data_IF_557023959576
#
_entry.id   IF_557023959576
#
_cell.length_a   1.000
_cell.length_b   1.000
_cell.length_c   1.000
_cell.angle_alpha   90.00
_cell.angle_beta   90.00
_cell.angle_gamma   90.00
#
_symmetry.space_group_name_H-M   'P 1'
#
loop_
_entity.id
_entity.type
_entity.pdbx_description
1 polymer ?
#
# COMPACT_ATOMS: atom_id res chain seq x y z
N UNK A 1 -1.60 25.65 21.69
CA UNK A 1 -0.35 25.47 21.13
C UNK A 1 0.01 23.89 21.89
N UNK A 2 -0.07 22.83 21.08
CA UNK A 2 0.65 21.92 21.34
C UNK A 2 2.07 21.70 21.59
N UNK A 3 2.70 21.86 23.02
CA UNK A 3 4.33 21.85 23.19
C UNK A 3 4.63 19.96 23.47
N UNK A 4 4.39 19.21 23.15
CA UNK A 4 4.27 17.65 23.22
C UNK A 4 4.03 17.22 21.57
N UNK A 5 3.61 17.33 20.35
CA UNK A 5 3.34 16.90 19.19
C UNK A 5 3.99 16.78 18.51
N UNK A 6 5.72 16.42 18.88
CA UNK A 6 6.45 15.74 17.99
C UNK A 6 7.87 15.29 19.34
N UNK A 7 8.45 14.58 18.55
CA UNK A 7 9.53 13.82 19.02
C UNK A 7 10.88 14.57 18.49
N UNK A 8 12.40 14.75 18.97
CA UNK A 8 13.60 15.14 17.96
C UNK A 8 14.17 13.82 18.88
N UNK A 9 15.06 13.18 17.36
CA UNK A 9 16.42 12.89 17.44
C UNK A 9 17.48 13.75 16.86
N UNK A 10 18.78 13.56 17.76
CA UNK A 10 19.98 14.14 17.39
C UNK A 10 21.10 13.34 17.22
N UNK A 11 22.21 13.74 16.96
CA UNK A 11 23.21 13.05 17.04
C UNK A 11 24.58 13.89 17.66
N UNK A 12 25.38 13.21 18.22
CA UNK A 12 26.44 14.27 18.98
C UNK A 12 28.09 13.66 18.69
N UNK A 13 27.82 13.14 17.07
CA UNK A 13 29.08 12.43 16.63
C UNK A 13 30.22 12.88 15.96
N UNK A 14 29.45 14.23 15.61
CA UNK A 14 30.38 15.20 14.48
C UNK A 14 31.63 16.11 15.07
N UNK A 15 32.77 15.43 14.09
CA UNK A 15 34.24 16.37 14.61
C UNK A 15 34.62 17.62 14.43
N UNK A 16 33.74 17.97 13.02
CA UNK A 16 33.87 18.93 12.29
C UNK A 16 33.24 20.21 12.97
N UNK A 17 33.09 20.72 14.02
CA UNK A 17 32.45 22.07 14.60
C UNK A 17 33.09 22.46 16.14
N UNK A 18 32.93 23.90 16.36
CA UNK A 18 33.81 23.81 17.81
C UNK A 18 32.76 24.18 18.58
N UNK A 19 32.92 24.07 19.90
CA UNK A 19 33.38 22.36 20.73
C UNK A 19 33.26 21.33 19.85
N UNK A 20 34.01 20.59 19.62
CA UNK A 20 33.43 18.72 18.81
C UNK A 20 32.27 18.49 19.49
N UNK A 21 31.53 17.27 18.85
CA UNK A 21 30.82 16.62 19.54
C UNK A 21 29.47 17.41 20.45
N UNK A 22 28.83 18.50 19.93
CA UNK A 22 28.44 20.04 20.31
C UNK A 22 27.08 20.06 19.95
N UNK A 23 26.93 19.63 18.04
CA UNK A 23 26.32 20.20 17.66
C UNK A 23 24.32 19.55 18.21
N UNK A 24 23.90 18.40 18.62
CA UNK A 24 22.58 18.24 19.56
C UNK A 24 22.44 18.92 20.77
N UNK A 25 23.41 18.91 21.29
CA UNK A 25 22.98 19.96 22.62
C UNK A 25 23.16 21.22 22.39
N UNK A 26 23.72 21.69 21.83
CA UNK A 26 23.37 23.02 21.16
C UNK A 26 22.06 23.70 20.66
N UNK A 27 21.61 22.61 19.64
CA UNK A 27 20.32 22.39 19.39
C UNK A 27 18.95 22.75 19.92
N UNK A 28 19.17 20.73 20.90
CA UNK A 28 18.60 21.17 22.05
C UNK A 28 18.09 22.60 23.14
N UNK A 29 19.42 22.98 22.94
CA UNK A 29 19.35 24.53 23.64
C UNK A 29 18.77 25.89 23.33
N UNK A 30 18.55 25.52 21.58
CA UNK A 30 17.84 26.78 21.31
C UNK A 30 16.56 26.37 20.95
N UNK A 31 15.89 24.87 20.84
CA UNK A 31 14.85 24.86 21.00
C UNK A 31 14.00 24.61 22.41
N UNK A 32 14.42 24.26 23.15
CA UNK A 32 14.27 24.69 24.47
C UNK A 32 14.21 26.59 24.51
N UNK A 33 14.70 27.58 24.60
CA UNK A 33 15.06 28.41 24.50
C UNK A 33 13.75 29.43 23.75
N UNK A 34 13.63 28.75 22.55
CA UNK A 34 12.68 29.03 22.29
C UNK A 34 10.52 28.17 22.66
N UNK A 35 11.36 27.99 23.58
CA UNK A 35 10.00 27.45 24.73
C UNK A 35 9.66 25.91 24.69
N UNK A 36 9.74 25.42 23.85
CA UNK A 36 9.69 23.51 23.32
C UNK A 36 10.18 22.87 24.02
N UNK A 37 8.79 22.22 24.97
CA UNK A 37 9.44 21.37 26.36
C UNK A 37 9.04 19.70 25.18
N UNK A 38 9.47 19.43 24.44
CA UNK A 38 9.37 18.11 23.83
C UNK A 38 10.21 17.17 23.79
N UNK A 39 9.87 15.72 24.34
CA UNK A 39 11.30 15.11 24.32
C UNK A 39 12.00 14.89 23.21
N UNK A 40 13.00 14.67 23.71
CA UNK A 40 14.45 14.51 22.63
C UNK A 40 15.14 13.35 23.43
N UNK A 41 15.69 12.75 22.02
CA UNK A 41 16.53 11.71 22.47
C UNK A 41 18.40 12.22 21.09
N UNK A 42 19.18 11.60 22.43
CA UNK A 42 20.44 12.09 21.44
C UNK A 42 21.08 10.64 21.58
N UNK A 43 20.64 10.28 20.40
CA UNK A 43 21.48 8.45 19.93
C UNK A 43 23.08 9.29 19.16
N UNK A 44 23.73 8.30 20.27
CA UNK A 44 25.46 8.77 20.32
C UNK A 44 26.24 7.65 20.47
N UNK A 45 27.47 7.21 20.06
CA UNK A 45 28.19 6.37 20.43
C UNK A 45 29.64 5.98 21.56
N UNK A 46 28.57 7.59 22.47
CA UNK A 46 29.46 7.95 23.75
C UNK A 46 28.84 8.15 24.38
N UNK A 47 27.83 7.72 25.16
CA UNK A 47 26.64 8.61 26.38
C UNK A 47 27.18 9.07 27.16
N UNK A 48 28.54 8.54 27.99
CA UNK A 48 29.00 9.20 29.03
C UNK A 48 29.46 10.83 28.82
N UNK A 49 29.79 11.34 27.37
CA UNK A 49 30.52 12.44 27.28
C UNK A 49 29.19 12.99 26.51
N UNK A 50 28.17 12.42 26.01
CA UNK A 50 26.77 12.93 25.60
C UNK A 50 26.84 13.87 26.72
N UNK A 51 26.50 13.03 27.86
CA UNK A 51 25.90 13.43 29.01
C UNK A 51 26.45 14.64 29.45
N UNK A 52 27.88 14.42 30.00
CA UNK A 52 28.37 15.51 29.98
C UNK A 52 28.61 16.75 29.58
N UNK A 53 28.49 16.71 28.18
CA UNK A 53 27.99 18.45 27.38
C UNK A 53 26.33 18.58 27.55
N UNK A 54 25.79 17.82 27.52
CA UNK A 54 24.35 17.96 28.18
C UNK A 54 24.18 18.80 29.27
N UNK A 55 25.18 18.13 30.08
CA UNK A 55 25.04 18.93 31.83
C UNK A 55 25.98 20.40 31.76
N UNK A 56 26.83 20.49 31.03
CA UNK A 56 27.39 21.92 30.91
C UNK A 56 26.09 23.04 29.90
N UNK A 57 25.28 22.51 28.93
CA UNK A 57 24.95 23.28 27.96
C UNK A 57 23.78 23.61 28.35
N UNK A 58 22.90 22.96 29.18
CA UNK A 58 21.69 22.74 29.47
C UNK A 58 21.26 23.23 31.01
N UNK A 59 20.33 23.76 31.62
CA UNK A 59 19.81 23.58 32.55
C UNK A 59 18.68 22.71 33.39
N UNK A 60 19.30 22.22 34.29
CA UNK A 60 18.50 20.77 35.03
C UNK A 60 17.15 20.88 34.48
N UNK A 61 16.20 21.46 34.52
CA UNK A 61 15.09 21.51 34.22
C UNK A 61 14.37 21.65 32.72
N UNK A 62 15.98 21.86 31.70
CA UNK A 62 16.13 21.75 30.16
C UNK A 62 16.40 20.22 29.84
N UNK A 63 17.19 19.92 30.84
CA UNK A 63 17.52 18.29 30.66
C UNK A 63 16.50 17.54 31.12
N UNK A 64 15.70 17.62 31.98
CA UNK A 64 14.47 16.61 32.22
C UNK A 64 13.68 15.85 31.32
N UNK A 65 13.62 16.04 29.74
CA UNK A 65 12.78 15.92 28.92
C UNK A 65 14.09 15.56 27.66
N UNK A 66 15.20 15.39 28.22
CA UNK A 66 16.28 14.96 27.20
C UNK A 66 16.69 13.28 27.50
N UNK A 67 16.46 12.12 26.97
CA UNK A 67 17.03 11.37 26.89
C UNK A 67 18.34 11.07 26.21
N UNK A 68 19.49 9.61 26.53
CA UNK A 68 20.71 9.73 25.39
C UNK A 68 20.94 8.41 26.06
N UNK A 69 21.54 7.90 24.98
CA UNK A 69 21.15 6.12 24.48
C UNK A 69 22.06 5.81 23.31
N UNK A 70 23.09 4.83 23.54
CA UNK A 70 23.68 4.41 22.33
C UNK A 70 22.70 2.81 21.64
N UNK A 71 21.62 2.56 22.51
CA UNK A 71 20.99 1.27 22.16
C UNK A 71 20.13 1.58 21.03
N UNK A 72 20.06 0.89 20.17
CA UNK A 72 19.17 0.66 18.51
C UNK A 72 17.86 0.12 19.44
N UNK A 73 17.06 -0.11 20.38
CA UNK A 73 15.83 -0.54 20.93
C UNK A 73 15.37 0.94 21.35
N UNK A 74 16.13 1.73 22.02
CA UNK A 74 15.50 2.93 22.40
C UNK A 74 15.52 4.04 21.35
N UNK A 75 16.40 3.81 20.30
CA UNK A 75 15.94 4.68 19.09
C UNK A 75 14.80 4.33 18.57
N UNK A 76 14.40 3.00 18.24
CA UNK A 76 12.84 2.46 18.03
C UNK A 76 11.85 2.51 18.93
N UNK A 77 11.93 2.26 19.93
CA UNK A 77 11.17 3.04 21.27
C UNK A 77 10.62 4.37 21.25
N UNK A 78 11.91 4.97 20.86
CA UNK A 78 11.81 6.67 20.43
C UNK A 78 11.13 7.02 19.46
N UNK A 79 11.60 6.70 18.43
CA UNK A 79 10.51 6.97 17.38
C UNK A 79 8.88 6.22 16.96
N UNK A 80 9.07 5.13 17.26
CA UNK A 80 7.61 4.61 16.88
C UNK A 80 6.81 5.39 18.36
N UNK A 81 5.23 5.62 18.10
CA UNK A 81 4.84 6.43 18.87
C UNK A 81 4.33 5.34 20.27
N UNK A 82 4.48 3.84 19.65
CA UNK A 82 3.65 2.67 20.17
C UNK A 82 4.02 2.24 21.45
N UNK A 83 4.22 3.23 22.72
CA UNK A 83 4.56 2.68 24.32
C UNK A 83 2.97 3.05 25.11
N UNK A 84 2.27 1.87 25.00
CA UNK A 84 1.03 1.49 26.12
C UNK A 84 1.78 1.99 27.58
N UNK A 85 0.75 2.34 28.12
CA UNK A 85 1.40 2.99 29.76
C UNK A 85 1.17 1.85 30.59
N UNK A 86 2.52 1.46 31.35
CA UNK A 86 2.80 0.55 32.49
C UNK A 86 2.28 0.84 33.37
N UNK A 87 0.96 0.26 33.14
CA UNK A 87 0.04 -0.59 34.52
C UNK A 87 0.85 -1.61 35.48
N UNK A 88 1.26 -1.99 36.52
CA UNK A 88 1.78 -3.17 37.45
C UNK A 88 -0.24 -4.05 37.94
N UNK A 89 0.17 -4.82 37.79
CA UNK A 89 -0.53 -5.93 38.63
C UNK A 89 -1.84 -5.50 39.26
N UNK A 90 -2.90 -6.26 38.71
CA UNK A 90 -4.12 -7.05 39.07
C UNK A 90 -4.22 -8.44 39.18
N UNK A 91 -5.14 -8.92 39.78
CA UNK A 91 -5.03 -10.46 39.72
C UNK A 91 -6.37 -11.34 39.80
N UNK A 92 -6.59 -12.76 39.09
CA UNK A 92 -7.39 -13.16 39.48
C UNK A 92 -8.82 -13.22 39.02
N UNK A 93 -9.42 -14.13 37.40
CA UNK A 93 -9.99 -15.05 38.01
C UNK A 93 -11.53 -15.01 37.22
N UNK A 94 -12.31 -15.67 36.42
CA UNK A 94 -12.68 -17.13 36.63
C UNK A 94 -13.29 -17.59 35.46
N UNK A 95 -13.14 -18.95 35.96
CA UNK A 95 -14.17 -19.81 34.87
C UNK A 95 -15.65 -19.33 34.44
N UNK A 96 -16.40 -20.25 32.96
CA UNK A 96 -16.17 -20.30 32.00
C UNK A 96 -17.47 -20.74 31.11
N UNK A 97 -17.71 -21.36 29.91
CA UNK A 97 -18.33 -23.22 29.51
C UNK A 97 -18.39 -23.15 27.71
N UNK A 98 -18.45 -24.27 27.58
CA UNK A 98 -18.85 -24.56 25.97
C UNK A 98 -20.19 -24.63 25.41
N UNK A 99 -20.35 -24.28 24.20
CA UNK A 99 -21.07 -24.82 23.30
C UNK A 99 -20.42 -24.94 21.52
N UNK A 100 -21.27 -25.50 21.07
CA UNK A 100 -21.01 -26.38 19.79
C UNK A 100 -22.17 -25.73 18.82
N UNK A 101 -21.58 -24.77 17.84
CA UNK A 101 -22.40 -24.56 16.52
C UNK A 101 -22.11 -24.55 15.54
N UNK A 102 -22.22 -24.37 14.26
CA UNK A 102 -22.00 -24.11 12.62
C UNK A 102 -21.51 -22.94 12.66
N UNK A 103 -20.28 -22.40 12.03
CA UNK A 103 -19.68 -21.16 12.33
C UNK A 103 -20.56 -20.77 10.46
N UNK A 104 -21.10 -19.74 10.91
CA UNK A 104 -20.67 -18.89 9.97
C UNK A 104 -19.88 -17.53 10.25
N UNK A 105 -19.31 -17.17 9.29
CA UNK A 105 -17.76 -16.45 9.28
C UNK A 105 -19.00 -14.53 9.78
N UNK A 106 -18.67 -14.89 11.28
CA UNK A 106 -19.34 -13.48 11.46
C UNK A 106 -18.05 -12.35 11.84
N UNK A 107 -18.17 -11.83 11.26
CA UNK A 107 -17.21 -10.24 10.56
C UNK A 107 -17.54 -9.67 12.25
N UNK A 108 -17.11 -9.25 13.37
CA UNK A 108 -16.93 -8.45 14.41
C UNK A 108 -17.19 -6.90 13.89
N UNK A 109 -18.63 -6.53 14.58
CA UNK A 109 -18.65 -5.08 14.16
C UNK A 109 -16.97 -4.50 14.79
N UNK A 110 -16.92 -2.84 14.34
CA UNK A 110 -16.06 -2.25 15.28
C UNK A 110 -17.00 -1.77 16.68
N UNK A 111 -15.92 -2.73 17.86
CA UNK A 111 -16.21 -1.93 19.04
C UNK A 111 -15.29 -0.93 19.73
N UNK A 112 -15.67 0.39 20.45
CA UNK A 112 -15.22 0.98 20.76
C UNK A 112 -13.86 0.19 21.81
N UNK A 113 -12.98 -0.44 21.18
CA UNK A 113 -12.06 -0.88 21.97
C UNK A 113 -10.25 -0.61 21.41
N UNK A 114 -9.17 -0.20 22.11
CA UNK A 114 -8.12 0.15 21.79
C UNK A 114 -7.30 -1.13 20.90
N UNK A 115 -6.86 -0.93 19.66
CA UNK A 115 -6.35 -1.33 19.18
C UNK A 115 -4.72 -2.22 19.41
N UNK A 116 -4.55 -3.11 19.95
CA UNK A 116 -3.40 -3.84 20.00
C UNK A 116 -2.69 -4.44 18.83
N UNK A 117 -1.79 -3.68 18.19
CA UNK A 117 -0.53 -4.56 17.43
C UNK A 117 -0.18 -5.39 18.30
N UNK A 118 0.70 -6.56 17.68
CA UNK A 118 0.98 -7.58 18.26
C UNK A 118 2.79 -8.31 16.86
N UNK A 119 3.63 -7.70 17.66
CA UNK A 119 5.07 -8.31 16.86
C UNK A 119 5.26 -9.77 17.07
N UNK A 120 5.30 -10.47 15.89
CA UNK A 120 5.69 -11.35 15.26
C UNK A 120 6.83 -11.71 14.80
N UNK A 121 7.99 -12.01 15.08
CA UNK A 121 9.62 -11.99 15.11
C UNK A 121 9.66 -13.17 13.63
N UNK A 122 9.74 -13.14 13.03
CA UNK A 122 9.36 -14.07 11.65
C UNK A 122 10.78 -14.38 12.01
N UNK A 123 11.12 -15.80 11.44
CA UNK A 123 12.38 -16.86 12.19
C UNK A 123 12.59 -17.19 10.13
N UNK A 124 14.43 -17.78 10.50
CA UNK A 124 15.02 -17.31 9.56
C UNK A 124 15.03 -18.71 8.92
N UNK A 125 14.30 -19.25 7.84
CA UNK A 125 14.13 -20.40 6.77
C UNK A 125 15.17 -20.35 5.83
N UNK A 126 16.22 -21.28 5.79
CA UNK A 126 16.36 -21.32 4.63
C UNK A 126 16.18 -22.36 3.85
N UNK A 127 15.13 -21.96 2.68
CA UNK A 127 14.96 -22.78 1.63
C UNK A 127 15.60 -22.40 0.35
N UNK A 128 15.86 -23.40 -0.88
CA UNK A 128 16.60 -23.36 -1.92
C UNK A 128 16.04 -22.28 -2.92
N UNK A 129 16.87 -22.01 -4.10
CA UNK A 129 16.56 -21.40 -5.19
C UNK A 129 15.91 -20.44 -5.50
N UNK A 130 16.05 -19.06 -6.09
CA UNK A 130 15.33 -18.41 -6.29
C UNK A 130 15.43 -17.07 -6.33
N UNK A 131 16.56 -16.48 -5.34
CA UNK A 131 16.45 -14.60 -5.75
C UNK A 131 16.14 -13.41 -4.16
N UNK A 132 17.22 -13.46 -3.70
CA UNK A 132 17.27 -12.50 -2.67
C UNK A 132 16.27 -10.92 -3.01
N UNK A 133 14.62 -10.87 -3.00
CA UNK A 133 14.41 -9.91 -2.94
C UNK A 133 13.83 -8.99 -1.62
N UNK A 134 14.80 -8.62 -1.20
CA UNK A 134 14.51 -7.59 0.53
C UNK A 134 15.79 -6.84 -0.07
N UNK A 135 15.80 -5.84 -0.92
CA UNK A 135 16.26 -4.33 -0.83
C UNK A 135 15.47 -3.39 -0.66
N UNK A 136 15.97 -1.96 -0.43
CA UNK A 136 14.79 -1.03 0.02
C UNK A 136 14.63 -0.62 -1.19
N UNK A 137 13.06 -1.01 -1.25
CA UNK A 137 12.24 -0.43 -2.78
C UNK A 137 11.74 1.30 -2.58
N UNK A 138 12.63 2.29 -2.42
CA UNK A 138 12.63 3.38 -2.12
C UNK A 138 13.22 3.95 -2.81
N UNK A 139 12.57 5.10 -3.30
CA UNK A 139 13.49 6.12 -3.73
C UNK A 139 14.51 6.79 -2.93
N UNK A 140 16.12 6.57 -3.19
CA UNK A 140 17.06 6.85 -2.46
C UNK A 140 17.16 8.71 -1.95
N UNK A 141 16.26 9.41 -2.87
CA UNK A 141 16.74 10.57 -2.66
C UNK A 141 15.05 11.13 -1.93
N UNK A 142 14.08 10.42 -1.84
CA UNK A 142 12.81 11.26 -1.03
C UNK A 142 12.13 10.23 -0.17
N UNK A 143 12.63 8.76 -0.05
CA UNK A 143 11.91 7.98 0.94
C UNK A 143 10.93 7.32 0.71
N UNK A 144 10.09 7.82 0.06
CA UNK A 144 8.65 7.64 -0.75
C UNK A 144 8.32 7.21 -2.03
N UNK A 145 7.29 6.28 -1.98
CA UNK A 145 7.04 5.34 -2.89
C UNK A 145 5.72 5.99 -3.84
N UNK A 146 4.47 6.29 -2.65
CA UNK A 146 2.99 6.94 -2.80
C UNK A 146 3.05 8.10 -2.66
N UNK A 147 2.60 9.45 -3.01
CA UNK A 147 2.17 10.94 -2.36
C UNK A 147 1.40 11.63 -3.16
N UNK A 148 0.98 12.54 -3.14
CA UNK A 148 -0.10 13.65 -3.99
C UNK A 148 0.25 14.39 -5.20
N UNK A 149 1.54 14.15 -5.59
CA UNK A 149 2.09 14.38 -7.02
C UNK A 149 2.03 13.32 -7.57
N UNK A 150 1.85 11.85 -7.34
CA UNK A 150 1.67 10.26 -8.20
C UNK A 150 0.71 9.85 -7.84
N UNK A 151 -0.05 10.13 -6.30
CA UNK A 151 -1.55 9.25 -6.59
C UNK A 151 -2.49 10.25 -6.23
N UNK A 152 -3.73 10.38 -6.64
CA UNK A 152 -4.83 11.28 -6.86
C UNK A 152 -5.53 10.76 -4.96
N UNK A 153 -5.33 11.96 -4.33
CA UNK A 153 -6.19 11.93 -3.23
C UNK A 153 -7.88 12.90 -2.78
N UNK A 154 -7.80 13.53 -3.78
CA UNK A 154 -8.54 14.35 -3.79
C UNK A 154 -10.25 13.47 -4.31
N UNK A 155 -10.11 12.42 -4.97
CA UNK A 155 -11.25 11.76 -5.38
C UNK A 155 -11.79 10.97 -3.87
N UNK A 156 -10.86 10.46 -3.06
CA UNK A 156 -10.96 9.88 -1.99
C UNK A 156 -11.77 10.87 -1.02
N UNK A 157 -11.28 11.66 -1.21
CA UNK A 157 -11.63 12.97 0.16
C UNK A 157 -13.48 13.41 -0.68
N UNK A 158 -13.55 13.54 -1.93
CA UNK A 158 -14.59 13.73 -2.56
C UNK A 158 -15.44 12.49 -2.04
N UNK A 159 -15.20 10.95 -2.61
CA UNK A 159 -15.92 10.68 -2.27
C UNK A 159 -16.12 9.89 -0.90
N UNK A 160 -15.60 9.97 0.02
CA UNK A 160 -15.85 10.21 1.30
C UNK A 160 -16.87 11.38 1.84
N UNK A 161 -17.14 12.45 1.27
CA UNK A 161 -17.64 13.05 1.25
C UNK A 161 -19.30 13.01 0.72
N UNK A 162 -19.46 12.25 -0.36
CA UNK A 162 -20.39 11.75 -0.98
C UNK A 162 -21.08 10.78 -0.41
N UNK A 163 -19.94 10.05 0.47
CA UNK A 163 -21.17 8.70 0.69
C UNK A 163 -21.55 8.51 2.15
N UNK A 164 -22.84 7.80 2.61
CA UNK A 164 -22.86 7.93 3.77
C UNK A 164 -21.91 6.53 4.55
N UNK A 165 -21.23 7.53 5.04
CA UNK A 165 -19.98 6.86 5.75
C UNK A 165 -20.16 6.12 7.26
N UNK A 166 -21.31 5.57 7.65
CA UNK A 166 -22.11 4.55 8.44
C UNK A 166 -21.14 3.70 8.87
N UNK A 167 -20.92 3.24 10.11
CA UNK A 167 -20.38 2.41 10.78
C UNK A 167 -20.60 1.00 10.53
N UNK A 168 -21.12 0.73 9.40
CA UNK A 168 -21.69 -0.47 9.44
C UNK A 168 -21.41 -1.17 7.89
N UNK A 169 -20.48 -0.09 7.47
CA UNK A 169 -19.52 -0.94 5.90
C UNK A 169 -17.96 -0.45 6.37
N UNK A 170 -17.23 -1.00 5.93
CA UNK A 170 -15.74 -1.20 5.46
C UNK A 170 -15.24 0.00 4.83
N UNK A 171 -14.69 1.04 5.16
CA UNK A 171 -13.82 1.89 4.15
C UNK A 171 -12.78 1.18 3.14
N UNK A 172 -12.90 1.50 2.14
CA UNK A 172 -11.74 0.88 1.07
C UNK A 172 -11.53 1.41 0.26
N UNK A 173 -10.41 0.67 -0.39
CA UNK A 173 -9.67 1.27 -1.89
C UNK A 173 -9.34 -0.26 -2.72
N UNK A 174 -9.54 -0.26 -3.58
CA UNK A 174 -8.96 -1.16 -4.49
C UNK A 174 -7.82 -1.16 -5.70
N UNK A 175 -7.12 -1.52 -5.71
CA UNK A 175 -5.20 -1.50 -6.12
C UNK A 175 -5.41 -2.86 -6.91
N UNK A 176 -4.38 -2.77 -8.03
CA UNK A 176 -4.47 -3.39 -8.89
C UNK A 176 -2.96 -3.15 -9.59
N UNK A 177 -2.17 -3.57 -9.77
CA UNK A 177 -0.96 -3.80 -10.57
C UNK A 177 -0.55 -4.36 -11.36
N UNK A 178 0.00 -3.84 -12.34
CA UNK A 178 0.09 -4.59 -13.93
C UNK A 178 1.15 -4.19 -14.68
N UNK A 179 1.71 -5.02 -15.93
CA UNK A 179 2.22 -4.79 -16.88
C UNK A 179 1.74 -3.57 -17.73
N UNK A 180 0.04 -3.77 -18.08
CA UNK A 180 -0.40 -2.77 -18.92
C UNK A 180 -0.25 -2.19 -20.09
N UNK A 181 0.69 -3.57 -21.10
CA UNK A 181 1.36 -3.29 -22.28
C UNK A 181 0.38 -3.55 -23.63
N UNK A 182 -0.53 -3.79 -23.61
CA UNK A 182 -1.10 -2.47 -23.45
C UNK A 182 -1.86 -2.16 -22.56
N UNK A 183 -2.96 -1.56 -21.54
CA UNK A 183 -4.08 -1.41 -21.30
C UNK A 183 -5.49 -2.10 -22.12
N UNK A 184 -6.18 -2.20 -21.58
CA UNK A 184 -8.05 -2.48 -22.05
C UNK A 184 -8.78 -3.34 -21.04
N UNK A 185 -9.86 -3.75 -21.30
CA UNK A 185 -11.28 -3.78 -20.72
C UNK A 185 -11.00 -4.12 -19.86
N UNK A 186 -10.71 -6.24 -20.00
CA UNK A 186 -10.29 -6.94 -18.65
C UNK A 186 -9.81 -6.38 -17.58
N UNK A 187 -9.34 -5.49 -17.47
CA UNK A 187 -8.57 -4.57 -16.15
C UNK A 187 -9.46 -3.95 -15.60
N UNK A 188 -10.52 -2.84 -16.06
CA UNK A 188 -11.36 -2.44 -15.43
C UNK A 188 -12.28 -3.50 -15.05
N UNK A 189 -12.94 -4.09 -15.90
CA UNK A 189 -14.13 -5.41 -15.32
C UNK A 189 -13.64 -6.18 -14.02
N UNK A 190 -11.95 -6.25 -14.04
CA UNK A 190 -12.21 -6.67 -12.66
C UNK A 190 -12.31 -6.16 -11.28
N UNK A 191 -11.60 -4.94 -11.44
CA UNK A 191 -11.89 -4.12 -10.09
C UNK A 191 -13.09 -3.46 -10.24
N UNK A 192 -14.31 -2.90 -11.62
CA UNK A 192 -15.42 -2.69 -11.42
C UNK A 192 -16.65 -3.71 -10.43
N UNK A 193 -15.99 -5.43 -10.88
CA UNK A 193 -16.88 -6.61 -10.36
C UNK A 193 -16.70 -6.83 -9.16
N UNK A 194 -15.16 -6.52 -8.46
CA UNK A 194 -15.20 -6.03 -7.01
C UNK A 194 -15.75 -5.60 -6.46
N UNK A 195 -15.94 -4.43 -6.97
CA UNK A 195 -16.66 -2.72 -6.66
C UNK A 195 -18.27 -2.90 -6.41
N UNK A 196 -18.62 -3.77 -7.69
CA UNK A 196 -20.31 -4.25 -7.82
C UNK A 196 -20.40 -5.47 -6.53
N UNK A 197 -19.56 -6.04 -6.34
CA UNK A 197 -19.88 -7.07 -5.06
C UNK A 197 -19.63 -6.80 -3.53
N UNK A 198 -18.65 -5.76 -3.65
CA UNK A 198 -18.50 -5.16 -2.30
C UNK A 198 -19.41 -4.19 -1.66
N UNK A 199 -20.25 -3.57 -2.92
CA UNK A 199 -20.87 -2.53 -2.52
C UNK A 199 -22.62 -3.13 -2.51
N UNK A 200 -22.74 -4.24 -3.08
CA UNK A 200 -24.12 -4.81 -2.76
C UNK A 200 -24.44 -5.21 -1.08
N UNK A 201 -25.61 -5.83 -0.96
CA UNK A 201 -26.25 -6.55 0.18
C UNK A 201 -25.77 -8.14 0.99
N UNK A 202 -24.05 -8.40 0.05
CA UNK A 202 -23.97 -9.16 0.86
C UNK A 202 -22.83 -8.82 2.13
N UNK A 203 -22.78 -9.27 2.69
CA UNK A 203 -21.78 -9.28 4.46
C UNK A 203 -20.62 -10.15 3.76
N UNK A 204 -19.56 -9.14 3.99
CA UNK A 204 -19.31 -8.04 4.55
C UNK A 204 -19.83 -6.63 4.32
N UNK A 205 -20.33 -5.90 4.39
CA UNK A 205 -20.27 -4.73 3.20
C UNK A 205 -19.57 -3.63 3.17
N UNK A 206 -18.88 -3.48 2.04
CA UNK A 206 -18.16 -2.52 2.26
C UNK A 206 -18.55 -1.18 1.39
N UNK A 207 -17.52 -0.29 1.28
CA UNK A 207 -17.89 1.03 0.87
C UNK A 207 -16.47 1.39 -0.23
N UNK A 208 -16.47 0.99 -1.49
CA UNK A 208 -15.49 1.39 -2.59
C UNK A 208 -14.97 3.24 -2.42
N UNK A 209 -14.27 3.41 -2.14
CA UNK A 209 -14.18 4.88 -1.86
C UNK A 209 -13.31 5.37 -2.99
N UNK A 210 -12.00 4.89 -4.11
CA UNK A 210 -11.40 4.52 -4.69
C UNK A 210 -10.86 3.04 -5.13
N UNK A 211 -10.18 3.41 -6.66
CA UNK A 211 -9.80 2.04 -7.29
C UNK A 211 -8.09 3.23 -7.69
N UNK A 212 -7.03 1.85 -7.58
CA UNK A 212 -6.23 2.50 -8.89
C UNK A 212 -5.55 1.86 -9.18
N UNK A 213 -5.06 2.30 -10.49
CA UNK A 213 -4.31 1.22 -11.67
C UNK A 213 -2.89 1.75 -11.29
N UNK A 214 -1.66 0.57 -11.10
CA UNK A 214 -0.63 0.62 -10.38
C UNK A 214 0.20 0.38 -11.77
N UNK A 215 0.94 1.08 -12.82
CA UNK A 215 2.09 0.22 -14.03
C UNK A 215 2.87 0.02 -12.99
N UNK A 216 3.23 -0.91 -13.45
CA UNK A 216 4.74 -1.58 -12.60
C UNK A 216 5.85 -1.04 -13.38
N UNK A 217 6.91 -1.03 -12.94
CA UNK A 217 8.27 -0.34 -13.04
C UNK A 217 8.84 -1.03 -14.54
N UNK A 218 9.16 0.23 -15.32
CA UNK A 218 9.83 -0.39 -17.11
C UNK A 218 11.07 -1.23 -16.34
N UNK A 219 11.72 -1.72 -15.60
CA UNK A 219 12.51 -2.87 -15.56
C UNK A 219 12.03 -4.33 -15.61
N UNK A 220 10.94 -4.44 -15.38
CA UNK A 220 10.00 -5.85 -14.91
C UNK A 220 9.58 -6.13 -16.29
N UNK A 221 8.52 -4.82 -17.00
CA UNK A 221 7.95 -5.15 -18.35
C UNK A 221 9.14 -5.47 -19.36
N UNK A 222 10.01 -4.73 -19.58
CA UNK A 222 11.18 -5.06 -20.05
C UNK A 222 11.80 -6.39 -19.95
N UNK A 223 12.05 -6.96 -18.58
CA UNK A 223 12.42 -8.30 -18.50
C UNK A 223 11.15 -9.05 -19.13
N UNK A 224 10.05 -8.77 -19.25
CA UNK A 224 9.30 -9.51 -19.16
C UNK A 224 8.90 -9.92 -20.45
N UNK A 225 8.82 -8.51 -21.78
CA UNK A 225 8.57 -8.61 -23.29
C UNK A 225 9.83 -8.67 -23.80
N UNK A 226 11.12 -7.99 -23.43
CA UNK A 226 12.26 -8.18 -24.41
C UNK A 226 12.01 -6.08 -25.04
N UNK A 227 13.47 -5.83 -25.75
CA UNK A 227 13.70 -4.58 -25.69
C UNK A 227 12.43 -4.32 -26.84
N UNK A 228 12.03 -4.92 -27.86
CA UNK A 228 10.95 -4.52 -28.85
C UNK A 228 9.86 -4.10 -28.39
N UNK A 229 9.09 -4.60 -27.39
CA UNK A 229 7.69 -5.05 -27.31
C UNK A 229 6.67 -4.26 -25.76
N UNK A 230 7.85 -4.26 -25.45
CA UNK A 230 7.58 -3.30 -24.05
C UNK A 230 7.02 -1.49 -24.26
N UNK A 231 6.24 -0.81 -23.13
CA UNK A 231 5.64 0.28 -23.54
C UNK A 231 6.46 1.09 -22.41
N UNK A 232 6.83 2.31 -22.77
CA UNK A 232 7.81 3.04 -21.46
C UNK A 232 7.02 3.47 -20.29
N UNK A 233 6.88 3.78 -18.97
CA UNK A 233 5.67 3.51 -17.56
C UNK A 233 5.27 4.89 -17.69
N UNK A 234 5.32 5.81 -17.90
CA UNK A 234 4.57 7.62 -18.49
C UNK A 234 3.86 7.08 -19.81
N UNK A 235 4.13 6.15 -21.10
CA UNK A 235 3.48 6.09 -21.36
C UNK A 235 2.53 4.91 -21.52
N UNK A 236 3.02 3.93 -20.64
CA UNK A 236 1.83 3.62 -19.87
C UNK A 236 0.21 4.19 -19.49
N UNK A 237 1.26 4.94 -18.15
CA UNK A 237 0.20 5.57 -17.36
C UNK A 237 -0.38 6.06 -18.01
N UNK A 238 -0.43 7.44 -18.92
CA UNK A 238 -1.07 8.07 -19.76
C UNK A 238 -2.25 7.09 -20.69
N UNK A 239 -1.67 5.78 -21.50
CA UNK A 239 -2.80 4.85 -21.84
C UNK A 239 -3.89 4.59 -20.80
N UNK A 240 -3.42 4.21 -19.46
CA UNK A 240 -4.72 3.92 -18.48
C UNK A 240 -5.35 4.99 -18.08
N UNK A 241 -4.80 6.67 -18.46
CA UNK A 241 -5.52 8.01 -17.80
C UNK A 241 -6.57 7.84 -18.93
N UNK A 242 -6.00 7.88 -20.12
CA UNK A 242 -6.99 7.92 -21.39
C UNK A 242 -8.12 7.23 -21.74
N UNK A 243 -7.62 5.81 -20.99
CA UNK A 243 -8.59 4.91 -21.01
C UNK A 243 -9.81 5.19 -19.68
N UNK A 244 -9.13 5.30 -18.68
CA UNK A 244 -10.16 5.29 -17.81
C UNK A 244 -11.48 6.80 -18.32
N UNK A 245 -10.85 7.38 -18.98
CA UNK A 245 -11.45 9.01 -19.68
C UNK A 245 -12.40 8.13 -20.73
N UNK A 246 -11.75 7.41 -21.78
CA UNK A 246 -12.98 6.56 -22.40
C UNK A 246 -14.20 5.75 -22.28
N UNK A 247 -14.09 5.56 -20.93
CA UNK A 247 -15.11 4.48 -19.93
C UNK A 247 -16.21 6.16 -19.30
N UNK A 248 -15.74 6.86 -19.28
CA UNK A 248 -16.50 8.13 -19.31
C UNK A 248 -16.61 8.17 -17.50
N UNK A 249 -17.86 9.70 -17.30
CA UNK A 249 -17.93 9.54 -15.63
C UNK A 249 -18.13 8.86 -14.51
N UNK A 250 -19.01 7.53 -15.05
CA UNK A 250 -19.08 6.69 -14.15
C UNK A 250 -17.55 5.78 -13.73
N UNK A 251 -16.61 5.48 -14.47
CA UNK A 251 -15.66 4.68 -13.80
C UNK A 251 -14.63 5.76 -13.77
N UNK A 252 -14.42 7.03 -13.82
CA UNK A 252 -13.59 7.95 -13.83
C UNK A 252 -14.05 9.15 -12.47
N UNK A 253 -15.25 8.60 -11.87
CA UNK A 253 -15.74 8.61 -10.45
C UNK A 253 -14.92 8.31 -9.27
N UNK A 254 -14.24 7.36 -9.71
CA UNK A 254 -13.64 6.49 -8.74
C UNK A 254 -12.44 6.04 -8.71
N UNK A 255 -12.16 5.56 -10.28
CA UNK A 255 -10.90 4.73 -10.70
C UNK A 255 -9.76 6.12 -11.23
N UNK A 256 -8.32 6.00 -10.55
CA UNK A 256 -7.50 6.72 -11.06
C UNK A 256 -6.56 6.07 -11.60
N UNK A 257 -5.26 6.14 -12.13
CA UNK A 257 -3.85 6.41 -12.09
C UNK A 257 -2.69 6.89 -10.68
N UNK A 258 -2.23 5.30 -10.34
CA UNK A 258 -1.29 5.65 -9.50
C UNK A 258 0.42 5.59 -10.22
N UNK A 259 1.56 7.01 -10.05
CA UNK A 259 2.39 6.28 -10.66
C UNK A 259 3.55 5.90 -9.71
N UNK A 260 3.14 5.78 -8.60
CA UNK A 260 4.09 5.39 -7.34
C UNK A 260 5.23 4.55 -7.71
N UNK A 261 4.85 3.33 -8.61
CA UNK A 261 5.27 1.99 -8.79
C UNK A 261 5.98 2.47 -9.88
N UNK A 262 5.35 3.06 -10.68
CA UNK A 262 6.34 2.88 -12.26
C UNK A 262 6.72 4.15 -12.26
N UNK A 263 7.06 5.66 -11.77
CA UNK A 263 7.87 6.70 -11.91
C UNK A 263 9.05 7.10 -10.96
N UNK A 264 8.35 6.07 -9.58
CA UNK A 264 8.85 6.50 -8.15
C UNK A 264 9.98 5.44 -7.35
N UNK A 265 9.52 4.57 -7.83
CA UNK A 265 10.57 2.92 -7.15
C UNK A 265 11.70 2.75 -7.47
N UNK A 266 12.76 2.93 -7.12
CA UNK A 266 13.87 2.54 -7.27
C UNK A 266 14.05 1.15 -7.93
N UNK A 267 13.74 0.72 -8.66
CA UNK A 267 13.38 -0.50 -9.66
C UNK A 267 12.00 -1.16 -9.57
N UNK A 268 11.68 -2.45 -10.00
CA UNK A 268 10.55 -3.06 -9.95
C UNK A 268 10.55 -3.66 -7.95
N UNK A 269 9.13 -3.47 -7.93
CA UNK A 269 8.81 -3.80 -6.46
C UNK A 269 7.58 -4.67 -7.11
N UNK A 270 7.30 -5.77 -6.24
CA UNK A 270 6.13 -6.75 -6.24
C UNK A 270 4.41 -5.96 -5.56
N UNK A 271 3.67 -6.78 -5.87
CA UNK A 271 2.50 -6.43 -5.45
C UNK A 271 2.33 -6.25 -3.95
N UNK A 272 2.68 -6.84 -3.23
CA UNK A 272 2.94 -6.50 -2.06
C UNK A 272 3.11 -5.17 -0.90
N UNK A 273 4.80 -5.11 -1.06
CA UNK A 273 5.21 -3.74 -1.04
C UNK A 273 4.53 -2.49 -1.59
N UNK A 274 3.98 -2.38 -2.56
CA UNK A 274 3.17 -1.24 -3.36
C UNK A 274 1.88 -1.50 -2.41
N UNK A 275 1.13 -2.63 -2.43
CA UNK A 275 -0.08 -2.18 -1.83
C UNK A 275 -0.09 -1.71 0.05
N UNK A 276 1.06 -2.18 0.32
CA UNK A 276 1.88 -1.76 1.73
C UNK A 276 2.11 -0.35 2.04
N UNK A 277 2.93 0.40 0.59
CA UNK A 277 3.25 1.40 1.11
C UNK A 277 1.92 2.49 -0.08
N UNK A 278 1.02 1.94 -0.57
CA UNK A 278 -0.51 2.50 -0.77
C UNK A 278 -1.07 2.45 0.33
N UNK A 279 -1.43 1.54 1.46
CA UNK A 279 -1.95 1.69 2.67
C UNK A 279 -1.11 2.82 3.66
N UNK A 280 -0.17 2.90 3.63
CA UNK A 280 -0.02 3.46 4.78
C UNK A 280 -0.11 4.86 4.35
N UNK A 281 0.55 5.40 2.69
CA UNK A 281 0.53 7.19 2.14
C UNK A 281 -1.30 7.30 2.19
N UNK A 282 -2.11 5.95 2.25
CA UNK A 282 -3.45 6.83 2.26
C UNK A 282 -4.11 6.95 3.72
N UNK A 283 -3.41 6.09 4.56
CA UNK A 283 -3.80 6.08 6.18
C UNK A 283 -3.65 6.94 6.69
N UNK A 284 -2.13 7.42 6.59
CA UNK A 284 -1.30 8.62 7.44
C UNK A 284 -2.39 10.33 6.34
N UNK A 285 -2.22 9.81 5.59
CA UNK A 285 -3.07 11.58 4.82
C UNK A 285 -4.32 11.57 5.31
N UNK A 286 -5.27 10.37 5.22
CA UNK A 286 -6.85 10.44 5.31
C UNK A 286 -6.99 10.33 7.06
N UNK A 287 -5.87 9.91 7.64
CA UNK A 287 -6.80 10.10 9.46
C UNK A 287 -5.91 10.85 9.90
N UNK A 288 -4.57 10.58 10.09
CA UNK A 288 -3.85 11.27 10.63
C UNK A 288 -3.72 13.03 10.37
N UNK A 289 -3.38 13.02 8.96
CA UNK A 289 -3.03 14.46 8.75
C UNK A 289 -4.34 14.94 7.90
N UNK A 290 -5.40 15.11 7.02
CA UNK A 290 -6.27 15.55 6.96
C UNK A 290 -8.12 15.24 7.97
N UNK A 291 -7.46 14.25 8.28
CA UNK A 291 -8.93 14.20 9.44
C UNK A 291 -10.07 13.17 9.10
N UNK A 292 -10.34 13.32 7.55
CA UNK A 292 -11.06 12.58 6.61
C UNK A 292 -11.59 11.24 7.22
N UNK A 293 -11.25 10.41 7.56
CA UNK A 293 -11.51 9.69 8.25
C UNK A 293 -11.54 8.91 9.61
N UNK A 294 -12.41 8.76 10.30
CA UNK A 294 -11.95 8.20 11.92
C UNK A 294 -11.24 7.23 12.09
N UNK A 295 -11.61 6.07 11.10
CA UNK A 295 -10.81 4.97 11.01
C UNK A 295 -10.26 4.42 9.61
N UNK A 296 -8.69 3.82 9.70
CA UNK A 296 -8.39 3.51 8.75
C UNK A 296 -9.28 2.74 7.16
N UNK A 297 -8.72 3.24 6.14
CA UNK A 297 -9.33 2.53 5.10
C UNK A 297 -8.28 0.91 4.81
N UNK A 298 -9.21 -0.20 4.50
CA UNK A 298 -8.43 -1.88 3.88
C UNK A 298 -7.96 -0.95 2.68
N UNK A 299 -7.11 -1.48 2.14
CA UNK A 299 -6.59 -1.72 0.77
C UNK A 299 -6.79 -2.75 0.27
N UNK A 300 -7.01 -3.28 -0.92
CA UNK A 300 -7.63 -4.38 -1.49
C UNK A 300 -6.98 -4.45 -2.85
N UNK A 301 -5.90 -5.89 -3.02
CA UNK A 301 -5.28 -6.14 -4.13
C UNK A 301 -6.70 -6.68 -4.25
N UNK A 302 -6.42 -6.37 -6.44
CA UNK A 302 -7.50 -7.29 -7.15
C UNK A 302 -6.64 -7.54 -8.23
N UNK A 303 -6.64 -9.48 -8.14
CA UNK A 303 -5.70 -9.76 -9.01
C UNK A 303 -6.90 -11.08 -9.97
N UNK A 304 -6.68 -11.51 -11.10
CA UNK A 304 -7.32 -12.67 -10.91
C UNK A 304 -6.53 -14.09 -10.84
N UNK A 305 -7.40 -15.17 -10.63
CA UNK A 305 -7.39 -16.54 -10.09
C UNK A 305 -5.86 -16.69 -10.67
N UNK A 306 -5.80 -16.68 -11.77
CA UNK A 306 -3.95 -17.65 -12.62
C UNK A 306 -3.54 -16.40 -11.91
N UNK A 307 -3.28 -15.50 -11.34
CA UNK A 307 -2.06 -14.89 -10.76
C UNK A 307 -1.64 -15.06 -9.23
N UNK A 308 -3.35 -15.23 -8.58
CA UNK A 308 -3.63 -15.74 -7.41
C UNK A 308 -2.39 -16.86 -7.05
N UNK A 309 -3.44 -18.19 -7.81
CA UNK A 309 -2.75 -19.88 -8.03
C UNK A 309 -0.81 -19.51 -7.89
N UNK A 310 -0.39 -18.42 -8.44
CA UNK A 310 0.86 -18.24 -8.99
C UNK A 310 2.01 -17.58 -7.86
N UNK A 311 1.14 -17.08 -6.83
CA UNK A 311 1.79 -15.89 -5.78
C UNK A 311 1.50 -16.18 -4.65
N UNK A 312 2.70 -16.92 -3.75
CA UNK A 312 2.32 -17.42 -2.63
C UNK A 312 2.30 -15.97 -1.33
N UNK A 313 2.82 -14.84 -2.05
CA UNK A 313 3.16 -13.71 -1.33
C UNK A 313 1.92 -12.89 -0.73
N UNK A 314 0.99 -13.45 -1.53
CA UNK A 314 -0.46 -13.03 -0.93
C UNK A 314 -1.12 -13.47 0.06
N UNK A 315 -0.76 -14.45 0.92
CA UNK A 315 -1.32 -15.08 1.89
C UNK A 315 -0.51 -14.13 2.86
N UNK A 316 0.67 -13.23 2.51
CA UNK A 316 2.08 -13.30 3.87
C UNK A 316 1.69 -11.45 4.04
N UNK A 317 0.86 -10.45 2.63
CA UNK A 317 0.45 -9.46 2.40
C UNK A 317 -1.20 -9.33 3.07
N UNK A 318 -2.17 -10.72 2.99
CA UNK A 318 -3.14 -10.05 3.47
C UNK A 318 -2.87 -11.05 5.10
N UNK A 319 -2.00 -10.86 5.76
CA UNK A 319 -2.08 -11.12 7.35
C UNK A 319 -1.86 -9.67 7.82
N UNK A 320 -0.97 -8.73 6.91
CA UNK A 320 -1.15 -7.36 7.70
C UNK A 320 -1.88 -6.10 7.80
N UNK A 321 -2.08 -5.34 8.95
CA UNK A 321 -3.79 -5.11 9.13
C UNK A 321 -3.77 -3.76 7.69
N UNK A 322 -5.02 -3.89 7.99
CA UNK A 322 -5.88 -3.02 7.18
C UNK A 322 -5.28 -3.45 5.24
N UNK A 323 -5.01 -4.35 5.47
CA UNK A 323 -4.95 -5.13 3.49
C UNK A 323 -5.99 -6.16 3.37
N UNK A 324 -5.70 -6.64 2.42
CA UNK A 324 -7.20 -7.92 1.70
C UNK A 324 -6.43 -7.95 0.37
N UNK A 325 -6.90 -9.18 -0.44
CA UNK A 325 -7.20 -9.73 -1.47
C UNK A 325 -8.29 -9.89 -2.26
N UNK A 326 -8.64 -9.43 -3.10
CA UNK A 326 -10.04 -9.97 -3.72
C UNK A 326 -9.62 -10.66 -5.10
N UNK A 327 -10.14 -11.97 -5.39
CA UNK A 327 -9.47 -12.84 -6.30
C UNK A 327 -10.68 -12.78 -7.65
N UNK A 328 -10.48 -12.27 -8.61
CA UNK A 328 -11.67 -12.96 -9.94
C UNK A 328 -11.24 -13.80 -10.19
N UNK A 329 -12.28 -14.76 -10.68
CA UNK A 329 -12.25 -15.97 -11.36
C UNK A 329 -12.55 -15.45 -13.05
N UNK A 330 -11.72 -16.25 -13.30
CA UNK A 330 -11.81 -16.11 -15.33
C UNK A 330 -12.46 -17.71 -15.78
N UNK A 331 -13.33 -16.86 -17.23
CA UNK A 331 -13.99 -17.92 -18.04
C UNK A 331 -12.61 -18.83 -18.55
N UNK A 332 -13.18 -20.20 -18.24
CA UNK A 332 -12.29 -21.48 -19.02
C UNK A 332 -11.39 -21.72 -17.66
N UNK A 333 -11.44 -20.80 -16.18
CA UNK A 333 -10.85 -21.59 -14.87
C UNK A 333 -11.91 -21.84 -14.57
N UNK A 334 -12.04 -23.06 -13.58
CA UNK A 334 -13.65 -23.55 -12.95
C UNK A 334 -13.13 -22.96 -11.54
N UNK A 335 -14.05 -22.89 -10.98
CA UNK A 335 -13.97 -22.28 -9.87
C UNK A 335 -13.47 -23.10 -8.31
N UNK A 336 -13.76 -24.55 -8.75
CA UNK A 336 -13.20 -26.06 -8.40
C UNK A 336 -11.29 -25.38 -8.32
N UNK A 337 -10.71 -24.95 -9.15
CA UNK A 337 -9.25 -25.04 -9.03
C UNK A 337 -8.80 -23.86 -8.06
N UNK A 338 -8.94 -23.85 -7.12
CA UNK A 338 -7.87 -22.61 -5.95
C UNK A 338 -7.10 -23.67 -5.69
N UNK A 339 -6.08 -23.34 -6.19
CA UNK A 339 -4.61 -24.64 -6.11
C UNK A 339 -4.24 -24.33 -4.29
N UNK A 340 -4.19 -23.74 -3.94
CA UNK A 340 -3.59 -22.60 -2.26
C UNK A 340 -5.10 -22.56 -1.53
N UNK A 341 -5.12 -23.41 -0.81
CA UNK A 341 -6.42 -23.34 0.39
C UNK A 341 -5.76 -22.19 1.55
N UNK A 342 -6.00 -21.44 1.15
CA UNK A 342 -6.08 -20.09 2.25
C UNK A 342 -6.67 -19.93 3.00
N UNK A 343 -7.15 -20.01 4.39
CA UNK A 343 -7.87 -20.25 5.06
C UNK A 343 -7.96 -18.79 5.84
N UNK A 344 -7.83 -17.54 4.90
CA UNK A 344 -7.78 -16.20 5.42
C UNK A 344 -9.29 -15.85 5.22
N UNK A 345 -9.72 -14.85 5.98
CA UNK A 345 -11.19 -13.97 5.83
C UNK A 345 -10.84 -12.76 4.67
N UNK A 346 -9.39 -12.68 4.93
CA UNK A 346 -9.27 -11.60 3.89
C UNK A 346 -8.70 -11.48 2.31
N UNK A 347 -8.76 -13.00 2.22
CA UNK A 347 -9.05 -13.37 0.62
C UNK A 347 -10.50 -13.70 0.12
N UNK A 348 -10.64 -12.25 -0.75
CA UNK A 348 -12.36 -12.42 -0.57
C UNK A 348 -12.40 -12.85 -2.50
N UNK A 349 -12.84 -13.94 -2.65
CA UNK A 349 -13.30 -14.58 -3.93
C UNK A 349 -14.67 -14.39 -4.78
N UNK A 350 -14.35 -13.81 -6.08
CA UNK A 350 -15.50 -12.74 -6.70
C UNK A 350 -15.84 -13.88 -7.43
N UNK A 351 -17.02 -14.22 -7.23
CA UNK A 351 -17.62 -15.23 -8.66
C UNK A 351 -18.00 -14.50 -9.89
N UNK A 352 -18.38 -15.29 -10.78
CA UNK A 352 -18.65 -14.77 -12.22
C UNK A 352 -19.86 -15.44 -12.73
N UNK A 353 -20.61 -15.61 -11.59
CA UNK A 353 -22.03 -16.30 -11.80
C UNK A 353 -23.38 -15.77 -12.73
N UNK A 354 -22.79 -14.69 -13.14
CA UNK A 354 -23.88 -13.36 -14.13
C UNK A 354 -23.44 -13.22 -15.47
N UNK A 355 -21.75 -13.04 -15.43
CA UNK A 355 -21.70 -12.25 -16.88
C UNK A 355 -20.72 -13.22 -17.72
N UNK A 356 -20.42 -14.76 -17.69
CA UNK A 356 -19.46 -15.32 -18.50
C UNK A 356 -19.65 -15.67 -19.71
N UNK A 357 -20.22 -14.73 -20.25
CA UNK A 357 -21.38 -14.82 -21.90
C UNK A 357 -20.68 -14.01 -22.44
N UNK A 358 -20.66 -12.32 -21.84
CA UNK A 358 -20.75 -11.12 -22.51
C UNK A 358 -19.36 -10.71 -22.71
N UNK A 359 -18.52 -11.47 -22.58
CA UNK A 359 -17.11 -10.32 -22.89
C UNK A 359 -16.30 -11.70 -23.44
N UNK A 360 -15.36 -11.09 -24.42
CA UNK A 360 -14.15 -11.36 -25.26
C UNK A 360 -12.72 -11.22 -24.18
N UNK A 361 -12.26 -12.51 -23.67
CA UNK A 361 -11.15 -12.79 -23.03
C UNK A 361 -9.93 -12.47 -24.11
N UNK A 362 -9.54 -10.83 -24.68
CA UNK A 362 -8.50 -10.22 -25.40
C UNK A 362 -7.74 -9.54 -24.13
N UNK A 363 -6.00 -10.09 -24.04
CA UNK A 363 -5.42 -9.79 -23.54
C UNK A 363 -4.06 -8.80 -24.32
N UNK A 364 -3.53 -8.25 -23.49
CA UNK A 364 -2.50 -6.83 -23.76
C UNK A 364 -1.52 -8.18 -25.40
N UNK A 365 -1.27 -9.43 -24.75
CA UNK A 365 -0.33 -9.85 -25.86
C UNK A 365 -0.89 -10.09 -27.51
N UNK A 366 -2.50 -10.65 -27.09
CA UNK A 366 -3.47 -10.84 -28.31
C UNK A 366 -3.26 -8.98 -29.25
N UNK A 367 -3.53 -8.19 -28.14
CA UNK A 367 -3.65 -6.68 -28.52
C UNK A 367 -1.94 -6.32 -29.64
N UNK A 368 -0.58 -6.96 -28.85
CA UNK A 368 0.41 -6.62 -29.75
C UNK A 368 0.05 -7.72 -30.84
N UNK A 369 0.20 -8.87 -30.74
CA UNK A 369 0.06 -9.84 -31.89
C UNK A 369 -0.50 -8.92 -33.14
N UNK A 370 -1.76 -8.27 -33.02
CA UNK A 370 -2.47 -7.59 -33.73
C UNK A 370 -2.08 -6.17 -34.63
N UNK A 371 -1.30 -5.91 -33.75
CA UNK A 371 -0.59 -4.72 -34.52
C UNK A 371 0.81 -5.16 -34.84
N UNK A 372 1.50 -6.37 -34.86
CA UNK A 372 2.78 -7.10 -35.19
C UNK A 372 2.46 -7.46 -36.75
N UNK A 373 0.98 -8.25 -36.43
CA UNK A 373 0.84 -9.17 -37.33
C UNK A 373 -0.81 -8.99 -38.00
N UNK A 374 -1.29 -8.31 -38.57
CA UNK A 374 -2.78 -7.88 -38.79
C UNK A 374 -3.71 -8.54 -39.81
N UNK A 375 -2.98 -9.90 -40.02
CA UNK A 375 -3.46 -10.64 -41.05
C UNK A 375 -3.36 -12.29 -40.42
N UNK A 376 -2.76 -12.43 -38.85
CA UNK A 376 -2.65 -13.60 -38.03
C UNK A 376 -4.23 -13.19 -36.91
N UNK A 377 -4.43 -12.08 -36.84
CA UNK A 377 -5.53 -11.07 -35.98
C UNK A 377 -6.91 -12.31 -35.79
N UNK A 378 -7.87 -12.53 -34.65
CA UNK A 378 -9.24 -12.53 -34.73
C UNK A 378 -9.49 -11.59 -35.36
N UNK A 379 -10.83 -11.91 -35.93
CA UNK A 379 -11.68 -10.57 -36.05
C UNK A 379 -11.93 -9.33 -34.81
N UNK A 380 -12.50 -10.24 -33.63
CA UNK A 380 -13.42 -9.33 -33.08
C UNK A 380 -11.85 -8.29 -31.86
N UNK A 381 -10.60 -8.82 -31.74
CA UNK A 381 -9.80 -7.56 -30.99
C UNK A 381 -9.78 -6.46 -31.20
N UNK A 382 -10.43 -5.61 -32.43
CA UNK A 382 -10.69 -3.90 -32.72
C UNK A 382 -11.81 -3.53 -31.16
N UNK A 383 -12.43 -4.24 -31.03
CA UNK A 383 -13.37 -4.17 -30.07
C UNK A 383 -13.33 -3.99 -28.48
N UNK A 384 -11.92 -4.34 -28.56
CA UNK A 384 -11.25 -4.60 -27.04
C UNK A 384 -10.16 -3.64 -27.19
N UNK A 385 -9.97 -2.58 -28.15
CA UNK A 385 -8.67 -1.65 -27.73
C UNK A 385 -9.34 0.28 -28.03
N UNK A 386 -9.17 0.45 -27.03
CA UNK A 386 -9.25 2.11 -26.56
C UNK A 386 -8.69 2.79 -28.06
N UNK A 387 -9.29 3.54 -28.30
CA UNK A 387 -9.12 4.64 -29.77
C UNK A 387 -7.60 5.27 -28.97
N UNK A 388 -6.79 5.84 -27.84
CA UNK A 388 -5.72 5.93 -27.31
C UNK A 388 -4.94 5.03 -27.48
N UNK A 389 -5.00 4.00 -27.15
CA UNK A 389 -4.39 2.70 -27.78
C UNK A 389 -4.16 2.02 -28.77
N UNK A 390 -5.08 2.54 -29.49
CA UNK A 390 -5.08 2.39 -31.26
C UNK A 390 -4.03 2.86 -31.89
N UNK A 391 -3.98 4.29 -31.44
CA UNK A 391 -3.31 5.59 -32.08
C UNK A 391 -2.01 5.30 -31.71
N UNK A 392 -1.47 4.89 -30.37
CA UNK A 392 0.16 4.74 -30.27
C UNK A 392 0.55 3.44 -30.87
N UNK A 393 -0.07 2.21 -30.41
CA UNK A 393 -0.15 0.91 -31.32
C UNK A 393 0.50 0.88 -32.45
N UNK A 394 -0.52 1.72 -33.63
CA UNK A 394 -0.56 2.38 -34.92
C UNK A 394 1.13 2.46 -34.93
N UNK A 395 1.02 3.64 -34.00
CA UNK A 395 2.49 4.61 -34.00
C UNK A 395 4.11 3.98 -34.08
N UNK A 396 3.51 2.92 -32.85
CA UNK A 396 5.11 2.03 -32.19
C UNK A 396 5.06 0.86 -33.46
N UNK A 397 4.39 0.42 -34.05
CA UNK A 397 4.46 -0.70 -35.01
C UNK A 397 4.80 0.00 -35.97
N UNK A 398 4.29 0.93 -36.88
CA UNK A 398 4.30 1.47 -37.96
C UNK A 398 5.79 1.92 -38.45
N UNK A 399 6.91 1.67 -37.82
CA UNK A 399 8.32 1.87 -37.68
C UNK A 399 8.99 0.20 -37.66
N UNK A 400 8.42 -0.78 -38.21
CA UNK A 400 8.97 -1.27 -38.66
C UNK A 400 8.37 -2.38 -39.92
#
# INVERSE_FOLDING_TARGET
MNQETFRIVTDMNRKNETPSHNAGARFIKAVRQMGFRNKCLVFTGDEIRAKQILQSELRSKEQEYVLVSEETSDLRSFVNFDQKPTHAQRTDAENSSKSKAFQTSTYPKPSDNSYKSTNTTAEVYHGASGGKYHQSYINKNTGIMHNHLNTDVDILVQNCKKKNMTNDRYNCVLLTTGSFNPIHPLHFQNLVRVKKYFESEHQPRWNVLAGYLSPTHDSYVHGKLGELDWIPAKDRCRLCEGAIEHEGPELSSWLRVSRGESEWADGFVDFGPVTENLRDFLNNTLVDEEHVLRYPLCVVYVCGLDHFNKCSYVENMTKQPNMSCAVVYRTGYEEQRITRSIQSSDVIYIPLSKERGKLTDVSSTQIRQHFQNPSASKANIKANIYPIVDEYMRKKYRRK
#
